data_IF_602165645131
#
_entry.id   IF_602165645131
#
_cell.length_a   1.000
_cell.length_b   1.000
_cell.length_c   1.000
_cell.angle_alpha   90.00
_cell.angle_beta   90.00
_cell.angle_gamma   90.00
#
_symmetry.space_group_name_H-M   'P 1'
#
loop_
_entity.id
_entity.type
_entity.pdbx_description
1 polymer ?
#
# COMPACT_ATOMS: atom_id res chain seq x y z
N UNK A 1 -4.29 -43.00 89.20
CA UNK A 1 -5.24 -42.69 88.59
C UNK A 1 -4.26 -42.39 87.12
N UNK A 2 -4.46 -42.87 85.74
CA UNK A 2 -4.16 -43.10 84.50
C UNK A 2 -4.96 -42.36 83.77
N UNK A 3 -4.85 -41.57 82.80
CA UNK A 3 -5.26 -40.30 82.32
C UNK A 3 -4.01 -41.00 81.15
N UNK A 4 -4.12 -41.37 79.88
CA UNK A 4 -3.94 -41.63 78.48
C UNK A 4 -4.19 -40.47 77.49
N UNK A 5 -3.28 -40.25 77.15
CA UNK A 5 -2.94 -39.16 75.78
C UNK A 5 -2.18 -39.92 74.35
N UNK A 6 -3.46 -40.50 73.72
CA UNK A 6 -3.09 -41.00 72.51
C UNK A 6 -2.63 -39.69 71.43
N UNK A 7 -1.63 -39.95 71.11
CA UNK A 7 -0.86 -38.61 69.88
C UNK A 7 -0.51 -39.70 68.68
N UNK A 8 -0.94 -39.95 67.42
CA UNK A 8 -1.17 -40.31 66.30
C UNK A 8 0.18 -39.86 65.88
N UNK A 9 0.64 -40.86 65.29
CA UNK A 9 2.11 -40.92 63.90
C UNK A 9 1.74 -40.24 62.52
N UNK A 10 2.09 -39.23 62.65
CA UNK A 10 1.82 -38.61 61.08
C UNK A 10 3.27 -39.18 59.93
N UNK A 11 3.04 -40.19 59.07
CA UNK A 11 3.78 -40.18 58.64
C UNK A 11 4.46 -39.62 57.43
N UNK A 12 5.49 -38.54 57.00
CA UNK A 12 5.31 -37.57 56.22
C UNK A 12 5.79 -38.43 55.06
N UNK A 13 5.18 -38.90 53.95
CA UNK A 13 5.10 -39.24 52.74
C UNK A 13 6.04 -38.24 52.00
N UNK A 14 7.46 -38.84 51.46
CA UNK A 14 8.14 -37.73 50.25
C UNK A 14 7.65 -38.50 49.25
N UNK A 15 7.07 -37.47 48.97
CA UNK A 15 6.25 -36.82 47.67
C UNK A 15 8.18 -37.01 46.68
N UNK A 16 8.51 -37.83 45.74
CA UNK A 16 9.96 -37.47 45.24
C UNK A 16 8.85 -36.40 43.61
N UNK A 17 8.70 -35.00 43.62
CA UNK A 17 8.94 -34.32 42.85
C UNK A 17 10.19 -34.46 41.74
N UNK A 18 9.94 -35.49 40.68
CA UNK A 18 11.08 -35.08 39.54
C UNK A 18 10.67 -33.65 39.14
N UNK A 19 12.28 -32.86 39.76
CA UNK A 19 12.24 -31.82 39.09
C UNK A 19 12.42 -31.77 37.43
N UNK A 20 11.36 -31.36 36.71
CA UNK A 20 11.56 -30.71 35.43
C UNK A 20 12.96 -29.88 35.24
N UNK A 21 13.71 -30.63 34.14
CA UNK A 21 14.58 -29.72 33.81
C UNK A 21 14.53 -28.42 33.56
N UNK A 22 15.37 -27.32 34.11
CA UNK A 22 15.19 -25.85 33.26
C UNK A 22 15.13 -26.01 31.72
N UNK A 23 13.85 -25.36 31.49
CA UNK A 23 14.37 -25.19 30.18
C UNK A 23 15.94 -23.99 29.64
N UNK A 24 16.74 -25.03 28.82
CA UNK A 24 17.99 -24.53 28.36
C UNK A 24 17.64 -23.91 27.64
N UNK A 25 17.98 -22.60 27.40
CA UNK A 25 17.89 -21.19 26.81
C UNK A 25 18.01 -21.82 25.31
N UNK A 26 17.14 -22.00 24.67
CA UNK A 26 17.39 -22.13 23.28
C UNK A 26 17.58 -21.11 22.37
N UNK A 27 18.88 -20.84 22.13
CA UNK A 27 19.11 -19.30 21.54
C UNK A 27 18.61 -20.13 19.91
N UNK A 28 17.53 -19.11 19.95
CA UNK A 28 17.18 -18.82 18.10
C UNK A 28 17.48 -18.42 17.31
N UNK A 29 18.11 -19.65 16.74
CA UNK A 29 19.02 -19.59 15.28
C UNK A 29 19.08 -18.50 14.54
N UNK A 30 19.47 -16.81 14.53
CA UNK A 30 19.46 -15.87 13.86
C UNK A 30 18.65 -15.48 12.85
N UNK A 31 17.16 -15.14 13.17
CA UNK A 31 16.19 -14.36 12.18
C UNK A 31 17.28 -12.88 11.55
N UNK A 32 17.75 -13.55 11.09
CA UNK A 32 19.15 -11.79 10.68
C UNK A 32 18.77 -10.77 10.93
N UNK A 33 19.29 -10.55 12.09
CA UNK A 33 19.62 -8.78 12.41
C UNK A 33 20.00 -7.94 11.37
N UNK A 34 19.34 -7.45 10.38
CA UNK A 34 19.97 -6.21 9.24
C UNK A 34 20.87 -5.14 10.19
N UNK A 35 21.94 -5.19 10.13
CA UNK A 35 22.98 -4.02 10.59
C UNK A 35 23.54 -3.19 9.22
N UNK A 36 23.59 -2.11 8.89
CA UNK A 36 24.10 -1.04 7.99
C UNK A 36 25.26 -1.95 7.21
N UNK A 37 25.60 -2.98 7.41
CA UNK A 37 27.04 -3.70 6.53
C UNK A 37 25.60 -4.76 5.66
N UNK A 38 24.63 -4.89 5.57
CA UNK A 38 23.89 -5.74 4.39
C UNK A 38 23.54 -5.21 3.56
N UNK A 39 23.92 -5.83 2.37
CA UNK A 39 23.73 -5.35 1.25
C UNK A 39 22.43 -4.25 0.52
N UNK A 40 22.70 -3.20 -0.22
CA UNK A 40 21.68 -2.16 -0.74
C UNK A 40 20.37 -3.01 -0.68
N UNK A 41 20.53 -3.41 -1.61
CA UNK A 41 19.32 -4.61 -2.00
C UNK A 41 17.98 -5.27 -1.52
N UNK A 42 19.28 -6.06 -0.38
CA UNK A 42 18.43 -7.06 0.79
C UNK A 42 17.60 -5.93 1.44
N UNK A 43 18.25 -4.96 1.81
CA UNK A 43 17.56 -3.53 2.97
C UNK A 43 16.89 -2.76 2.11
N UNK A 44 16.42 -2.81 0.73
CA UNK A 44 15.31 -2.15 0.48
C UNK A 44 14.12 -3.02 -0.13
N UNK A 45 14.66 -4.14 -0.39
CA UNK A 45 13.09 -5.61 -0.76
C UNK A 45 12.41 -5.53 0.65
N UNK A 46 13.38 -5.60 2.02
CA UNK A 46 12.56 -6.05 3.26
C UNK A 46 11.95 -4.56 3.79
N UNK A 47 12.69 -3.60 3.32
CA UNK A 47 11.56 -2.28 3.65
C UNK A 47 10.63 -1.59 2.85
N UNK A 48 10.44 -2.10 1.56
CA UNK A 48 9.42 -2.47 0.41
C UNK A 48 8.48 -3.45 1.03
N UNK A 49 8.59 -4.48 1.20
CA UNK A 49 8.20 -5.81 1.93
C UNK A 49 6.97 -5.19 3.01
N UNK A 50 7.98 -4.47 4.16
CA UNK A 50 7.48 -4.15 5.45
C UNK A 50 6.02 -2.95 5.02
N UNK A 51 6.51 -2.29 4.22
CA UNK A 51 5.82 -1.11 3.30
C UNK A 51 4.44 -1.82 2.84
N UNK A 52 4.67 -2.81 2.15
CA UNK A 52 3.37 -3.49 1.43
C UNK A 52 2.68 -3.74 2.54
N UNK A 53 3.09 -4.31 3.55
CA UNK A 53 2.41 -5.00 4.85
C UNK A 53 1.49 -4.38 5.47
N UNK A 54 2.07 -2.99 5.08
CA UNK A 54 1.56 -1.93 5.95
C UNK A 54 2.01 -1.81 7.52
N UNK A 55 3.44 -2.65 7.90
CA UNK A 55 3.58 -2.40 8.67
C UNK A 55 4.77 -1.36 8.42
N UNK A 56 4.05 -0.25 8.77
CA UNK A 56 4.60 1.63 8.56
C UNK A 56 5.79 2.12 9.70
N UNK A 57 5.61 1.47 11.13
CA UNK A 57 6.82 1.72 11.87
C UNK A 57 7.87 0.93 11.79
N UNK A 58 7.90 -0.61 11.37
CA UNK A 58 9.26 -1.06 11.20
C UNK A 58 9.64 -1.02 10.06
N UNK A 59 9.18 -0.20 8.79
CA UNK A 59 9.02 0.06 7.65
C UNK A 59 10.12 1.12 7.58
N UNK A 60 9.73 2.17 7.90
CA UNK A 60 9.88 3.39 8.95
C UNK A 60 11.66 3.22 8.82
N UNK A 61 11.97 1.97 9.87
CA UNK A 61 13.37 1.78 10.72
C UNK A 61 13.60 1.44 9.37
N UNK A 62 13.30 0.06 9.00
CA UNK A 62 13.91 -0.65 7.68
C UNK A 62 14.49 0.53 6.73
N UNK A 63 13.69 1.70 6.20
CA UNK A 63 14.14 2.64 5.14
C UNK A 63 14.99 3.60 5.81
N UNK A 64 15.47 3.69 7.19
CA UNK A 64 16.30 4.82 7.68
C UNK A 64 17.44 3.93 7.69
N UNK A 65 17.41 2.55 7.78
CA UNK A 65 18.73 1.88 7.87
C UNK A 65 19.27 1.82 6.84
N UNK A 66 18.46 1.84 5.44
CA UNK A 66 18.79 1.73 4.15
C UNK A 66 19.56 3.40 3.68
N UNK A 67 18.92 4.22 4.15
CA UNK A 67 19.51 5.65 4.06
C UNK A 67 20.40 6.08 4.71
N UNK A 68 20.67 5.19 5.75
CA UNK A 68 21.80 5.86 6.82
C UNK A 68 23.29 4.73 5.95
N UNK A 69 22.82 3.55 5.71
CA UNK A 69 23.91 2.51 5.31
C UNK A 69 24.47 3.31 4.01
N UNK A 70 23.42 3.56 2.78
CA UNK A 70 23.69 3.92 1.87
C UNK A 70 23.43 5.27 1.15
N UNK A 71 23.99 5.98 2.13
CA UNK A 71 23.24 7.95 1.57
C UNK A 71 23.43 8.24 -0.10
N UNK A 72 24.07 7.42 -0.48
CA UNK A 72 24.53 7.89 -2.10
C UNK A 72 24.33 6.76 -3.50
N UNK A 73 23.48 5.61 -2.16
CA UNK A 73 23.04 4.78 -2.82
C UNK A 73 21.85 4.65 -4.41
N UNK A 74 21.43 3.71 -5.13
CA UNK A 74 20.58 3.64 -5.98
C UNK A 74 19.43 4.27 -5.30
N UNK A 75 18.45 3.47 -3.94
CA UNK A 75 17.64 3.57 -3.64
C UNK A 75 17.46 4.65 -2.27
N UNK A 76 18.14 6.07 -2.28
CA UNK A 76 18.73 6.49 -1.28
C UNK A 76 17.64 7.84 -1.24
N UNK A 77 17.46 8.07 -2.56
CA UNK A 77 16.14 9.45 -2.97
C UNK A 77 14.50 8.64 -2.48
N UNK A 78 14.77 7.58 -3.00
CA UNK A 78 13.32 6.42 -2.56
C UNK A 78 13.46 6.58 -1.27
N UNK A 79 14.47 5.86 -0.40
CA UNK A 79 14.29 5.57 1.03
C UNK A 79 13.59 6.78 1.46
N UNK A 80 14.55 7.95 1.41
CA UNK A 80 13.72 9.21 1.71
C UNK A 80 11.99 10.25 1.93
N UNK A 81 11.62 9.47 0.45
CA UNK A 81 10.22 9.73 0.10
C UNK A 81 9.68 8.65 1.17
N UNK A 82 10.17 7.21 1.32
CA UNK A 82 9.40 6.32 1.84
C UNK A 82 8.86 6.21 3.26
N UNK A 83 10.24 7.00 4.03
CA UNK A 83 10.08 7.61 5.15
C UNK A 83 9.35 8.36 5.86
N UNK A 84 8.97 9.53 4.65
CA UNK A 84 7.77 10.43 4.62
C UNK A 84 6.17 9.81 4.46
N UNK A 85 6.21 8.87 3.39
CA UNK A 85 5.19 8.41 3.15
C UNK A 85 5.06 7.39 4.21
N UNK A 86 5.76 7.12 5.14
CA UNK A 86 5.84 5.82 6.59
C UNK A 86 5.11 6.73 7.34
N UNK A 87 6.03 8.08 7.38
CA UNK A 87 4.96 8.60 8.62
C UNK A 87 3.56 9.31 7.96
N UNK A 88 3.54 9.66 6.97
CA UNK A 88 2.14 9.57 6.69
C UNK A 88 0.90 9.06 6.90
N UNK A 89 1.06 7.85 6.32
CA UNK A 89 0.67 6.44 6.79
C UNK A 89 -0.12 6.11 7.93
N UNK A 90 1.34 6.55 9.31
CA UNK A 90 1.18 6.67 10.23
C UNK A 90 0.18 7.88 11.10
N UNK A 91 -0.13 8.58 9.79
CA UNK A 91 -1.06 10.24 10.24
C UNK A 91 -0.31 11.30 11.07
N UNK A 92 1.15 11.00 10.96
CA UNK A 92 1.83 11.80 11.73
C UNK A 92 2.14 13.06 10.63
N UNK A 93 1.21 13.68 9.85
CA UNK A 93 1.10 14.84 9.18
C UNK A 93 2.02 15.56 9.29
N UNK A 94 2.30 16.17 10.55
CA UNK A 94 3.38 17.36 10.57
C UNK A 94 4.46 17.02 10.20
N UNK A 95 4.93 16.10 10.89
CA UNK A 95 6.78 15.36 10.29
C UNK A 95 6.47 15.00 8.93
N UNK A 96 5.33 14.48 8.67
CA UNK A 96 5.47 13.71 7.00
C UNK A 96 5.77 15.28 6.11
N UNK A 97 5.30 16.73 6.61
CA UNK A 97 5.04 17.05 5.68
C UNK A 97 6.48 17.80 5.53
N UNK A 98 7.58 17.71 6.80
CA UNK A 98 8.83 18.77 7.06
C UNK A 98 9.64 17.36 6.13
N UNK A 99 9.72 15.82 6.25
CA UNK A 99 10.65 15.26 5.93
C UNK A 99 10.03 14.86 4.09
N UNK A 100 9.14 15.61 3.49
CA UNK A 100 8.82 15.81 2.14
C UNK A 100 9.31 16.79 1.36
N UNK A 101 9.42 18.10 2.56
CA UNK A 101 9.97 18.93 2.10
C UNK A 101 11.46 19.02 2.45
N UNK A 102 12.29 18.29 3.06
CA UNK A 102 13.49 17.93 2.83
C UNK A 102 14.04 17.19 1.89
N UNK A 103 13.27 16.51 1.66
CA UNK A 103 13.49 16.01 -0.01
C UNK A 103 13.28 16.36 -1.19
N UNK A 104 12.35 17.58 -0.90
CA UNK A 104 12.59 18.40 -2.39
C UNK A 104 13.85 19.62 -2.22
N UNK A 105 14.41 19.98 -0.85
CA UNK A 105 15.54 20.65 -0.65
C UNK A 105 17.12 19.82 -1.29
N UNK A 106 17.03 18.55 -0.92
CA UNK A 106 17.67 17.70 -1.38
C UNK A 106 18.14 17.87 -2.23
N UNK A 107 16.57 16.76 -3.35
CA UNK A 107 16.57 16.38 -4.40
C UNK A 107 15.61 16.84 -5.14
N UNK A 108 16.01 18.28 -5.63
CA UNK A 108 15.51 19.72 -5.97
C UNK A 108 15.03 19.18 -7.55
N UNK A 109 15.80 18.05 -8.64
CA UNK A 109 15.51 17.67 -9.50
C UNK A 109 15.24 15.95 -9.86
N UNK A 110 14.21 15.29 -8.82
CA UNK A 110 14.67 14.07 -8.86
C UNK A 110 12.95 14.01 -9.91
N UNK A 111 12.84 13.02 -10.28
CA UNK A 111 11.46 12.59 -10.93
C UNK A 111 10.65 12.45 -10.20
N UNK A 112 10.69 12.47 -8.76
CA UNK A 112 9.57 12.21 -7.68
C UNK A 112 9.08 13.83 -6.99
N UNK A 113 9.71 14.91 -7.18
CA UNK A 113 9.54 16.18 -6.44
C UNK A 113 8.37 16.45 -6.91
N UNK A 114 7.51 15.97 -8.00
CA UNK A 114 6.13 16.35 -8.27
C UNK A 114 5.18 15.55 -7.28
N UNK A 115 5.95 14.63 -7.14
CA UNK A 115 4.83 13.68 -6.01
C UNK A 115 4.98 14.17 -4.67
N UNK A 116 6.59 14.24 -4.70
CA UNK A 116 6.83 15.39 -2.85
C UNK A 116 5.97 16.55 -2.52
N UNK A 117 6.19 17.16 -3.82
CA UNK A 117 5.05 18.67 -3.42
C UNK A 117 3.63 18.46 -3.44
N UNK A 118 3.19 17.55 -3.87
CA UNK A 118 1.87 17.26 -3.25
C UNK A 118 1.38 16.58 -2.14
N UNK A 119 2.69 15.81 -1.97
CA UNK A 119 2.06 15.05 -0.57
C UNK A 119 2.59 15.79 0.45
N UNK A 120 3.68 16.67 -0.01
CA UNK A 120 3.85 17.81 1.42
C UNK A 120 2.67 18.99 1.86
N UNK A 121 2.23 18.98 0.64
CA UNK A 121 1.04 19.91 1.07
C UNK A 121 0.02 19.31 1.43
N UNK A 122 0.10 18.52 0.78
CA UNK A 122 -1.27 16.99 1.78
C UNK A 122 -1.36 17.13 2.93
N UNK A 123 -0.21 17.04 3.10
CA UNK A 123 0.42 16.50 4.62
C UNK A 123 -0.18 17.91 5.55
N UNK A 124 0.44 19.21 4.97
CA UNK A 124 0.29 20.44 5.58
C UNK A 124 -1.05 20.54 6.20
N UNK A 125 -2.05 20.10 4.82
CA UNK A 125 -3.48 20.80 4.74
C UNK A 125 -4.05 19.55 6.02
N UNK A 126 -3.53 18.23 5.90
CA UNK A 126 -3.87 17.23 7.01
C UNK A 126 -3.47 17.44 8.47
N UNK A 127 -2.51 18.28 8.42
CA UNK A 127 -2.03 18.52 9.82
C UNK A 127 -2.76 19.52 10.84
N UNK A 128 -3.81 20.60 9.79
CA UNK A 128 -4.15 21.81 10.50
C UNK A 128 -5.63 21.09 11.43
N UNK A 129 -5.38 21.63 12.40
CA UNK A 129 -6.55 21.07 13.40
C UNK A 129 -7.71 21.61 13.05
N UNK A 130 -8.05 22.01 12.15
CA UNK A 130 -9.82 22.48 12.23
C UNK A 130 -9.92 24.09 12.18
N UNK A 131 -10.98 24.62 11.68
CA UNK A 131 -11.25 25.91 11.13
C UNK A 131 -11.23 26.69 12.69
N UNK A 132 -10.59 27.86 12.77
CA UNK A 132 -10.75 29.01 14.41
C UNK A 132 -9.60 28.49 15.24
N UNK A 133 -8.40 27.01 14.66
CA UNK A 133 -7.12 27.12 14.69
C UNK A 133 -6.20 27.71 14.12
N UNK A 134 -4.60 27.37 14.66
CA UNK A 134 -3.61 28.14 13.34
C UNK A 134 -3.82 27.59 11.94
N UNK A 135 -3.83 28.59 11.47
CA UNK A 135 -4.33 28.49 9.42
C UNK A 135 -2.76 28.48 9.28
N UNK A 136 -1.30 28.37 9.68
CA UNK A 136 0.17 28.35 9.39
C UNK A 136 -0.03 27.31 8.09
N UNK A 137 -0.18 25.96 8.82
CA UNK A 137 -0.15 24.84 8.22
C UNK A 137 -1.10 25.16 6.60
N UNK A 138 -2.28 25.21 6.86
CA UNK A 138 -3.34 25.72 5.44
C UNK A 138 -2.67 26.64 4.43
N UNK A 139 -1.93 27.75 4.52
CA UNK A 139 -0.96 28.37 4.24
C UNK A 139 0.24 27.93 3.41
N UNK A 140 0.86 27.13 4.08
CA UNK A 140 1.53 26.15 3.49
C UNK A 140 1.66 25.39 2.80
N UNK A 141 0.38 24.89 2.78
CA UNK A 141 -0.05 23.73 2.09
C UNK A 141 -0.69 24.45 0.43
N UNK A 142 -1.14 25.72 0.87
CA UNK A 142 -1.64 26.32 -0.42
C UNK A 142 -0.35 26.56 -1.39
N UNK A 143 0.63 27.21 -0.67
CA UNK A 143 1.83 27.98 -1.35
C UNK A 143 2.35 26.71 -2.34
N UNK A 144 2.64 25.53 -1.39
CA UNK A 144 2.81 24.13 -2.22
C UNK A 144 2.04 23.42 -3.17
N UNK A 145 0.72 23.69 -3.13
CA UNK A 145 -0.03 23.64 -4.28
C UNK A 145 0.03 24.20 -5.74
N UNK A 146 0.09 25.58 -5.33
CA UNK A 146 0.62 26.61 -6.24
C UNK A 146 1.96 26.92 -6.87
N UNK A 147 3.18 26.08 -6.37
CA UNK A 147 4.37 25.28 -6.46
C UNK A 147 4.06 24.25 -8.04
N UNK A 148 3.28 23.30 -6.86
CA UNK A 148 3.10 21.90 -7.70
C UNK A 148 2.70 22.04 -9.20
N UNK A 149 1.42 23.36 -9.13
CA UNK A 149 0.61 23.54 -10.42
C UNK A 149 1.46 24.48 -11.67
N UNK A 150 2.15 25.02 -10.81
CA UNK A 150 3.20 26.26 -11.65
C UNK A 150 4.09 25.58 -12.37
N UNK A 151 5.12 25.02 -11.75
CA UNK A 151 6.22 24.10 -12.07
C UNK A 151 6.22 23.20 -12.68
N UNK A 152 4.99 22.07 -12.38
CA UNK A 152 4.82 20.70 -13.08
C UNK A 152 3.57 20.47 -13.78
N UNK A 153 2.80 21.58 -14.39
CA UNK A 153 1.70 21.54 -15.47
C UNK A 153 1.40 20.59 -16.06
N UNK A 154 2.11 19.76 -16.72
CA UNK A 154 2.05 18.40 -17.24
C UNK A 154 2.70 16.98 -16.51
N UNK A 155 2.35 16.86 -14.95
CA UNK A 155 2.61 15.61 -14.25
C UNK A 155 1.18 15.44 -14.33
N UNK A 156 1.10 14.05 -13.68
CA UNK A 156 0.09 13.15 -13.16
C UNK A 156 -0.83 13.81 -11.91
N UNK A 157 -0.11 14.14 -11.03
CA UNK A 157 -0.53 14.91 -9.82
C UNK A 157 -0.73 16.18 -10.03
N UNK A 158 -0.74 16.67 -11.31
CA UNK A 158 -1.47 18.19 -11.42
C UNK A 158 -3.21 18.27 -11.14
N UNK A 159 -3.96 17.41 -11.36
CA UNK A 159 -5.37 17.42 -11.02
C UNK A 159 -5.75 17.02 -9.88
N UNK A 160 -5.34 16.09 -9.13
CA UNK A 160 -5.16 15.95 -7.48
C UNK A 160 -4.94 17.32 -6.74
N UNK A 161 -3.73 17.78 -7.46
CA UNK A 161 -3.06 18.80 -6.87
C UNK A 161 -4.41 20.33 -6.98
N UNK A 162 -4.49 19.92 -7.86
CA UNK A 162 -5.78 21.14 -8.09
C UNK A 162 -7.03 20.78 -7.50
N UNK A 163 -7.82 19.57 -7.30
CA UNK A 163 -9.08 19.63 -6.33
C UNK A 163 -8.39 20.40 -4.90
N UNK A 164 -6.98 19.49 -4.49
CA UNK A 164 -7.21 19.44 -2.75
C UNK A 164 -6.59 20.88 -2.68
N UNK A 165 -6.12 21.57 -3.79
CA UNK A 165 -5.68 23.11 -3.62
C UNK A 165 -7.10 23.69 -3.25
N UNK A 166 -7.85 23.35 -3.67
CA UNK A 166 -9.80 24.35 -4.01
C UNK A 166 -10.07 23.61 -2.40
N UNK A 167 -9.92 22.70 -2.20
CA UNK A 167 -10.61 21.81 -0.18
C UNK A 167 -9.60 22.99 0.44
N UNK A 168 -7.98 23.05 0.32
CA UNK A 168 -7.64 24.25 1.61
C UNK A 168 -8.04 25.80 1.14
N UNK A 169 -8.09 26.09 -0.11
CA UNK A 169 -8.91 27.20 -0.32
C UNK A 169 -10.37 27.60 0.36
N UNK A 170 -11.26 26.63 0.39
CA UNK A 170 -12.34 26.57 1.45
C UNK A 170 -12.23 26.65 2.48
N UNK A 171 -10.93 25.58 3.39
CA UNK A 171 -10.75 25.26 4.59
C UNK A 171 -10.43 26.63 5.20
N UNK A 172 -9.50 27.53 4.51
CA UNK A 172 -9.44 28.74 4.52
C UNK A 172 -10.17 30.00 4.71
N UNK A 173 -11.22 30.05 3.69
CA UNK A 173 -12.49 30.80 3.66
C UNK A 173 -13.13 30.41 5.05
N UNK A 174 -13.17 29.49 5.45
CA UNK A 174 -13.94 29.11 6.41
C UNK A 174 -13.50 29.15 7.63
N UNK A 175 -12.47 29.29 8.10
CA UNK A 175 -11.31 29.82 8.73
C UNK A 175 -11.82 31.74 9.07
N UNK A 176 -11.96 32.04 7.76
CA UNK A 176 -11.85 33.89 8.70
C UNK A 176 -13.03 34.08 8.72
N UNK A 177 -14.50 33.14 7.73
CA UNK A 177 -15.62 33.29 7.93
C UNK A 177 -16.09 33.38 9.36
N UNK A 178 -15.34 31.80 10.37
CA UNK A 178 -15.90 31.81 11.81
C UNK A 178 -15.16 33.34 12.04
N UNK A 179 -13.90 33.88 11.88
CA UNK A 179 -13.77 35.31 12.68
C UNK A 179 -14.53 36.31 12.71
N UNK A 180 -14.75 36.40 11.18
CA UNK A 180 -15.82 37.46 10.73
C UNK A 180 -16.96 37.09 11.70
N UNK A 181 -18.07 36.38 11.83
CA UNK A 181 -19.20 35.87 12.68
C UNK A 181 -18.60 35.70 14.40
N UNK A 182 -17.36 35.44 14.88
CA UNK A 182 -17.09 35.87 16.17
C UNK A 182 -17.00 37.85 16.50
N UNK A 183 -16.47 38.53 15.60
CA UNK A 183 -16.39 39.85 15.90
C UNK A 183 -17.83 40.38 15.68
N UNK A 184 -18.51 39.99 14.48
CA UNK A 184 -19.96 40.22 14.47
C UNK A 184 -21.08 39.97 16.32
N UNK A 185 -21.03 38.72 16.37
CA UNK A 185 -21.50 38.40 17.60
C UNK A 185 -20.76 39.25 19.13
N UNK A 186 -19.76 39.07 19.10
CA UNK A 186 -19.24 40.43 19.83
C UNK A 186 -19.43 41.76 19.85
N UNK A 187 -20.36 41.79 19.05
CA UNK A 187 -20.78 43.34 18.72
C UNK A 187 -19.71 44.40 18.08
N UNK A 188 -18.62 43.94 17.81
CA UNK A 188 -17.72 44.63 16.67
C UNK A 188 -17.80 44.37 15.54
N UNK A 189 -18.74 45.48 14.48
CA UNK A 189 -18.74 45.47 13.35
C UNK A 189 -17.68 45.98 12.46
N UNK A 190 -17.14 46.69 13.01
CA UNK A 190 -16.13 47.26 12.00
C UNK A 190 -14.94 46.69 11.96
N UNK A 191 -14.79 45.76 12.92
CA UNK A 191 -13.65 44.64 12.59
C UNK A 191 -13.95 44.02 11.90
N UNK A 192 -15.55 43.20 11.91
CA UNK A 192 -15.99 42.18 11.05
C UNK A 192 -16.42 42.77 9.43
N UNK A 193 -16.41 43.62 9.10
CA UNK A 193 -16.24 44.35 8.07
C UNK A 193 -15.03 44.92 7.13
N UNK A 194 -14.14 45.14 8.38
CA UNK A 194 -12.48 44.98 7.31
C UNK A 194 -12.08 43.90 7.10
N UNK A 195 -12.24 42.50 8.56
CA UNK A 195 -12.10 41.29 7.74
C UNK A 195 -12.64 40.59 6.47
N UNK A 196 -13.93 41.08 6.31
CA UNK A 196 -15.01 41.12 5.21
C UNK A 196 -14.33 41.72 4.03
N UNK A 197 -14.09 42.79 4.08
CA UNK A 197 -13.26 43.50 2.64
C UNK A 197 -11.84 42.80 2.45
N UNK A 198 -11.36 42.38 3.69
CA UNK A 198 -9.71 41.45 3.10
C UNK A 198 -9.79 40.15 2.58
N UNK A 199 -11.40 39.29 2.93
CA UNK A 199 -11.59 38.29 2.25
C UNK A 199 -11.78 38.24 1.31
N UNK A 200 -12.95 38.94 0.91
CA UNK A 200 -13.54 39.85 -0.64
C UNK A 200 -12.38 39.89 -1.41
N UNK A 201 -11.64 40.73 -0.67
CA UNK A 201 -10.59 41.49 -1.90
C UNK A 201 -9.80 39.72 -2.07
N UNK A 202 -8.93 39.28 -1.63
CA UNK A 202 -7.99 37.79 -1.66
C UNK A 202 -8.99 36.85 -2.23
N UNK A 203 -9.98 36.47 -2.46
CA UNK A 203 -10.88 35.38 -2.65
C UNK A 203 -11.87 35.36 -3.68
N UNK A 204 -12.91 36.61 -3.80
CA UNK A 204 -13.80 36.94 -4.77
C UNK A 204 -14.82 36.79 -3.96
N UNK A 205 -16.11 36.88 -4.19
CA UNK A 205 -17.44 36.49 -4.03
C UNK A 205 -17.45 35.19 -4.32
N UNK A 206 -17.30 35.08 -5.44
CA UNK A 206 -18.01 33.68 -6.47
C UNK A 206 -17.64 32.21 -5.32
N UNK A 207 -16.00 32.34 -5.32
CA UNK A 207 -15.21 31.37 -4.35
C UNK A 207 -15.99 31.24 -2.75
N UNK A 208 -16.14 32.16 -1.93
CA UNK A 208 -16.49 33.19 -0.93
C UNK A 208 -18.36 32.27 -0.75
N UNK A 209 -18.68 32.21 -1.91
CA UNK A 209 -20.09 31.56 -1.99
C UNK A 209 -20.23 29.99 -2.31
N UNK A 210 -19.22 29.09 -2.80
CA UNK A 210 -19.23 27.77 -3.17
C UNK A 210 -18.31 27.42 -2.08
N UNK A 211 -17.28 28.07 -1.06
CA UNK A 211 -17.30 27.25 0.04
C UNK A 211 -18.45 27.22 1.10
N UNK A 212 -19.25 29.09 1.44
CA UNK A 212 -20.34 28.63 2.17
C UNK A 212 -21.32 27.29 1.60
N UNK A 213 -21.37 27.19 0.48
CA UNK A 213 -22.61 26.61 0.56
C UNK A 213 -21.54 24.71 0.62
N UNK A 214 -20.65 24.41 0.42
CA UNK A 214 -19.92 23.20 0.99
C UNK A 214 -20.08 23.33 2.70
N UNK A 215 -19.78 24.16 3.18
CA UNK A 215 -20.10 23.66 5.07
C UNK A 215 -21.98 24.03 5.02
N UNK A 216 -22.52 24.12 4.30
CA UNK A 216 -24.29 23.92 4.23
C UNK A 216 -24.02 22.51 4.07
N UNK A 217 -23.57 22.02 3.50
CA UNK A 217 -24.11 20.68 2.86
C UNK A 217 -23.16 19.23 3.87
N UNK A 218 -22.48 20.21 4.84
CA UNK A 218 -21.46 19.63 5.92
C UNK A 218 -22.19 19.22 7.49
N UNK A 219 -23.47 19.99 7.58
CA UNK A 219 -23.77 20.23 8.64
C UNK A 219 -24.83 18.49 9.12
N UNK A 220 -25.27 18.27 10.46
CA UNK A 220 -24.27 17.01 11.08
C UNK A 220 -25.40 15.70 10.27
N UNK A 221 -24.59 14.31 10.41
CA UNK A 221 -25.66 13.47 10.59
C UNK A 221 -26.32 13.20 12.04
N UNK A 222 -27.56 13.28 12.32
CA UNK A 222 -28.23 12.32 13.58
C UNK A 222 -27.06 11.19 13.78
N UNK A 223 -26.91 11.35 15.15
CA UNK A 223 -25.86 9.88 15.74
C UNK A 223 -25.93 8.72 14.90
N UNK A 224 -25.89 8.19 14.08
CA UNK A 224 -25.57 6.56 13.77
C UNK A 224 -24.47 6.11 14.16
N UNK A 225 -24.37 4.86 14.70
CA UNK A 225 -23.00 3.94 15.16
C UNK A 225 -22.39 4.21 14.38
N UNK A 226 -21.06 4.41 14.98
CA UNK A 226 -19.59 4.54 14.20
C UNK A 226 -19.58 3.27 13.22
N UNK A 227 -19.77 3.36 12.22
CA UNK A 227 -19.21 2.63 11.17
C UNK A 227 -18.28 2.95 10.33
N UNK A 228 -17.33 2.13 10.33
CA UNK A 228 -15.86 2.67 9.76
C UNK A 228 -15.62 2.44 8.56
N UNK A 229 -16.03 3.86 8.01
CA UNK A 229 -16.49 4.29 6.89
C UNK A 229 -14.53 4.30 6.00
N UNK A 230 -14.50 3.46 5.53
CA UNK A 230 -13.64 2.85 4.50
C UNK A 230 -12.39 4.14 4.41
N UNK A 231 -11.67 3.75 4.85
CA UNK A 231 -9.64 4.23 4.93
C UNK A 231 -9.07 3.84 3.41
N UNK A 232 -9.56 3.43 2.66
CA UNK A 232 -9.07 3.36 1.21
C UNK A 232 -9.03 3.89 0.49
N UNK A 233 -10.07 5.21 -0.11
CA UNK A 233 -10.31 6.05 -0.60
C UNK A 233 -9.16 7.38 -1.01
N UNK A 234 -8.33 7.11 0.24
CA UNK A 234 -7.15 8.17 0.54
C UNK A 234 -5.75 7.63 0.43
N UNK A 235 -5.56 5.90 -0.04
CA UNK A 235 -4.33 5.74 -0.11
C UNK A 235 -4.02 5.16 -1.72
N UNK A 236 -5.50 5.45 -2.64
CA UNK A 236 -5.19 5.07 -4.34
C UNK A 236 -4.38 6.15 -5.01
N UNK A 237 -4.68 7.26 -4.55
CA UNK A 237 -4.12 8.26 -6.16
C UNK A 237 -2.26 8.70 -5.59
N UNK A 238 -1.55 7.95 -4.66
CA UNK A 238 -0.27 8.50 -4.51
C UNK A 238 0.64 7.67 -4.23
N UNK A 239 0.92 6.76 -5.04
CA UNK A 239 2.41 6.50 -5.13
C UNK A 239 2.94 6.85 -6.23
N UNK A 240 4.07 7.20 -5.19
CA UNK A 240 5.61 8.02 -6.91
C UNK A 240 5.80 7.09 -8.15
N UNK A 241 5.96 7.58 -8.99
CA UNK A 241 5.98 6.51 -10.05
C UNK A 241 6.77 5.15 -9.58
N UNK A 242 6.76 4.14 -10.40
CA UNK A 242 7.21 2.93 -9.88
C UNK A 242 8.57 3.12 -10.91
N UNK A 243 9.99 2.58 -9.92
CA UNK A 243 11.12 1.99 -10.23
C UNK A 243 11.43 1.61 -11.77
N UNK A 244 10.93 2.14 -12.68
CA UNK A 244 11.20 1.63 -14.39
C UNK A 244 12.51 2.22 -14.92
N UNK A 245 13.01 3.73 -13.54
CA UNK A 245 14.08 4.26 -14.10
C UNK A 245 15.78 3.45 -13.93
N UNK A 246 15.44 2.61 -12.67
CA UNK A 246 16.51 2.15 -12.17
C UNK A 246 17.07 0.44 -13.17
N UNK A 247 16.52 0.00 -13.65
CA UNK A 247 16.72 -1.15 -14.34
C UNK A 247 17.70 -1.02 -15.57
N UNK A 248 18.18 0.00 -15.80
CA UNK A 248 19.28 0.15 -16.85
C UNK A 248 20.24 0.57 -16.49
N UNK A 249 20.71 0.56 -15.06
CA UNK A 249 22.15 1.13 -13.96
C UNK A 249 22.47 -0.96 -13.48
N UNK A 250 22.68 -1.98 -14.41
CA UNK A 250 23.43 -3.12 -14.09
C UNK A 250 25.06 -2.50 -14.28
N UNK A 251 25.84 -2.14 -13.37
CA UNK A 251 26.46 -1.74 -13.64
C UNK A 251 27.79 -3.20 -13.43
N UNK A 252 28.18 -3.30 -14.39
CA UNK A 252 29.16 -4.09 -14.63
C UNK A 252 29.94 -4.55 -13.80
N UNK A 253 30.09 -5.68 -12.56
CA UNK A 253 30.97 -5.79 -11.56
C UNK A 253 30.87 -7.02 -11.77
N UNK A 254 32.08 -7.66 -12.70
CA UNK A 254 32.81 -8.72 -13.00
C UNK A 254 33.41 -9.41 -11.72
N UNK A 255 32.66 -10.13 -10.81
CA UNK A 255 33.00 -11.29 -9.95
C UNK A 255 34.11 -12.33 -10.94
N UNK A 256 34.95 -12.70 -10.92
CA UNK A 256 35.92 -13.20 -11.32
C UNK A 256 35.75 -14.64 -9.97
N UNK A 257 34.93 -15.75 -10.07
CA UNK A 257 35.33 -16.50 -8.90
C UNK A 257 36.38 -17.60 -10.02
N UNK A 258 37.18 -17.94 -8.93
CA UNK A 258 38.17 -18.74 -9.47
C UNK A 258 37.34 -20.74 -9.47
N UNK A 259 37.43 -21.28 -10.28
CA UNK A 259 36.90 -22.73 -10.22
C UNK A 259 38.12 -23.80 -9.43
N UNK A 260 37.83 -24.71 -8.62
CA UNK A 260 38.59 -25.05 -8.11
C UNK A 260 37.88 -26.40 -7.95
N UNK A 261 38.05 -27.72 -8.79
CA UNK A 261 38.08 -28.80 -9.05
C UNK A 261 38.35 -29.54 -8.56
N UNK A 262 37.77 -30.49 -7.46
CA UNK A 262 38.01 -32.57 -7.54
C UNK A 262 37.48 -33.29 -7.10
N UNK A 263 37.43 -34.62 -7.75
CA UNK A 263 36.16 -35.08 -7.58
C UNK A 263 36.34 -36.38 -6.51
N UNK A 264 35.05 -36.95 -6.78
CA UNK A 264 35.00 -38.54 -6.45
C UNK A 264 33.64 -39.09 -5.85
N UNK A 265 32.82 -39.54 -6.90
CA UNK A 265 32.50 -41.06 -6.52
C UNK A 265 31.05 -41.20 -5.42
N UNK A 266 30.14 -41.87 -5.90
CA UNK A 266 28.78 -42.37 -5.58
C UNK A 266 28.22 -43.43 -5.10
N UNK A 267 27.45 -43.74 -4.21
CA UNK A 267 26.16 -44.49 -5.04
C UNK A 267 24.53 -44.19 -4.36
N UNK A 268 24.03 -44.03 -5.10
CA UNK A 268 22.03 -43.65 -5.16
C UNK A 268 21.34 -44.53 -4.36
N UNK A 269 20.27 -43.59 -3.57
CA UNK A 269 19.31 -44.23 -3.06
C UNK A 269 17.92 -43.61 -3.74
N UNK A 270 17.42 -44.44 -4.37
CA UNK A 270 16.02 -43.90 -5.52
C UNK A 270 14.85 -43.32 -4.92
N UNK A 271 14.49 -42.03 -5.41
CA UNK A 271 13.74 -41.05 -5.31
C UNK A 271 12.74 -40.45 -6.29
N UNK A 272 13.06 -41.82 -7.46
CA UNK A 272 12.72 -41.28 -9.33
C UNK A 272 11.21 -41.03 -9.17
N UNK A 273 10.35 -39.85 -8.55
CA UNK A 273 9.20 -39.90 -9.52
C UNK A 273 8.76 -38.53 -8.75
N UNK A 274 8.69 -38.03 -7.59
CA UNK A 274 8.00 -36.97 -7.08
C UNK A 274 9.42 -35.89 -7.33
N UNK A 275 10.28 -35.89 -7.41
CA UNK A 275 11.31 -34.94 -7.37
C UNK A 275 11.88 -34.24 -8.84
N UNK A 276 11.27 -35.58 -9.80
CA UNK A 276 11.13 -34.99 -11.35
C UNK A 276 9.74 -34.49 -11.71
N UNK A 277 8.57 -34.40 -11.11
CA UNK A 277 7.67 -33.51 -10.97
C UNK A 277 7.86 -32.54 -10.27
N UNK A 278 8.43 -32.71 -9.20
CA UNK A 278 8.93 -31.33 -9.08
C UNK A 278 9.71 -30.61 -9.65
N UNK A 279 10.55 -30.83 -10.09
CA UNK A 279 11.92 -30.33 -11.21
C UNK A 279 11.32 -29.61 -12.13
N UNK A 280 10.15 -30.41 -13.09
CA UNK A 280 9.25 -30.11 -14.28
C UNK A 280 8.32 -29.03 -13.68
N UNK A 281 7.59 -28.89 -12.14
CA UNK A 281 6.70 -28.10 -12.04
C UNK A 281 7.51 -26.48 -11.64
N UNK A 282 8.66 -26.91 -11.08
CA UNK A 282 9.83 -25.58 -10.60
C UNK A 282 9.99 -25.30 -11.98
N UNK A 283 10.47 -26.22 -13.13
CA UNK A 283 11.19 -25.39 -14.51
C UNK A 283 9.50 -25.12 -15.64
N UNK A 284 8.86 -25.42 -15.24
CA UNK A 284 7.37 -24.92 -15.55
C UNK A 284 7.13 -23.31 -15.00
N UNK A 285 6.76 -23.21 -14.00
CA UNK A 285 6.84 -22.18 -12.42
C UNK A 285 7.24 -21.12 -13.64
N UNK A 286 8.47 -21.38 -14.17
CA UNK A 286 9.43 -20.20 -15.02
C UNK A 286 8.77 -19.94 -15.85
N UNK A 287 7.87 -20.24 -16.44
CA UNK A 287 7.56 -20.09 -18.26
C UNK A 287 6.86 -19.33 -18.58
N UNK A 288 5.82 -18.83 -17.09
CA UNK A 288 4.77 -18.20 -17.74
C UNK A 288 4.80 -17.05 -16.52
N UNK A 289 5.31 -15.42 -17.02
CA UNK A 289 5.15 -14.42 -15.86
C UNK A 289 4.04 -14.14 -14.90
N UNK A 290 2.76 -14.63 -15.34
CA UNK A 290 1.82 -14.41 -14.33
C UNK A 290 1.45 -15.70 -13.64
N UNK A 291 0.65 -16.11 -12.60
CA UNK A 291 -0.08 -17.07 -11.80
C UNK A 291 -1.12 -16.62 -11.30
N UNK A 292 -2.30 -17.49 -11.32
CA UNK A 292 -3.44 -17.33 -10.91
C UNK A 292 -3.63 -17.79 -9.35
N UNK A 293 -3.57 -16.68 -8.53
CA UNK A 293 -3.60 -16.91 -7.46
C UNK A 293 -4.61 -17.28 -6.30
N UNK A 294 -5.77 -17.09 -7.14
CA UNK A 294 -7.09 -17.13 -6.08
C UNK A 294 -8.70 -17.09 -7.35
N UNK A 295 -9.78 -17.59 -7.08
CA UNK A 295 -10.77 -17.42 -7.46
C UNK A 295 -11.53 -17.15 -6.20
N UNK A 296 -12.69 -16.09 -7.14
CA UNK A 296 -13.68 -15.68 -5.46
C UNK A 296 -15.23 -15.50 -7.13
N UNK A 297 -15.93 -15.97 -6.35
CA UNK A 297 -17.27 -16.20 -7.55
C UNK A 297 -18.37 -15.85 -6.45
N UNK A 298 -19.24 -14.85 -7.15
CA UNK A 298 -20.37 -14.04 -6.60
C UNK A 298 -21.71 -14.89 -7.51
N UNK A 299 -22.37 -15.83 -7.25
CA UNK A 299 -23.65 -16.48 -7.71
C UNK A 299 -24.80 -15.46 -8.00
N UNK A 300 -24.89 -14.97 -7.15
CA UNK A 300 -26.36 -13.91 -7.33
C UNK A 300 -26.24 -12.96 -8.04
N UNK A 301 -24.84 -12.16 -8.21
CA UNK A 301 -24.72 -11.19 -9.06
C UNK A 301 -23.62 -11.59 -10.44
N UNK A 302 -23.55 -13.12 -10.55
CA UNK A 302 -22.87 -13.60 -11.58
C UNK A 302 -21.75 -12.99 -12.23
N UNK A 303 -20.82 -12.81 -11.03
CA UNK A 303 -19.59 -12.56 -11.34
C UNK A 303 -18.90 -13.00 -10.93
N UNK A 304 -17.73 -13.30 -11.62
CA UNK A 304 -16.16 -14.31 -11.38
C UNK A 304 -14.80 -13.01 -11.09
N UNK A 305 -14.48 -13.35 -9.93
CA UNK A 305 -13.11 -12.34 -9.97
C UNK A 305 -11.75 -13.53 -9.80
N UNK A 306 -10.81 -13.76 -10.63
CA UNK A 306 -9.74 -14.31 -11.14
C UNK A 306 -8.72 -13.60 -10.83
N UNK A 307 -8.22 -13.89 -9.59
CA UNK A 307 -6.98 -13.07 -9.15
C UNK A 307 -5.33 -13.37 -9.39
N UNK A 308 -4.57 -12.60 -9.59
CA UNK A 308 -3.37 -13.02 -10.50
C UNK A 308 -2.22 -12.15 -9.64
N UNK A 309 -0.78 -12.90 -9.64
CA UNK A 309 0.04 -12.42 -8.94
C UNK A 309 1.28 -10.88 -9.20
N UNK A 310 0.47 -10.74 -10.68
CA UNK A 310 1.10 -9.73 -11.40
C UNK A 310 0.17 -9.04 -12.52
N UNK A 311 -0.17 -8.25 -12.85
CA UNK A 311 -0.53 -7.24 -14.12
C UNK A 311 -0.84 -8.33 -15.29
N UNK A 312 -1.43 -7.55 -16.11
CA UNK A 312 -1.30 -8.25 -17.12
C UNK A 312 -1.29 -6.75 -17.88
N UNK A 313 0.24 -6.37 -18.81
CA UNK A 313 0.13 -5.26 -19.11
C UNK A 313 0.01 -5.17 -20.64
N UNK A 314 -0.19 -6.06 -21.70
CA UNK A 314 -0.84 -5.93 -22.80
C UNK A 314 -2.58 -5.53 -23.02
N UNK A 315 -2.12 -4.17 -22.99
CA UNK A 315 -2.99 -3.18 -23.48
C UNK A 315 -4.17 -3.77 -24.63
N UNK A 316 -3.68 -4.86 -25.55
CA UNK A 316 -3.75 -5.05 -26.90
C UNK A 316 -4.97 -5.89 -26.61
N UNK A 317 -4.58 -7.30 -25.80
CA UNK A 317 -5.09 -8.11 -25.15
C UNK A 317 -6.48 -7.57 -24.38
N UNK A 318 -6.55 -6.39 -23.20
CA UNK A 318 -7.88 -6.23 -22.85
C UNK A 318 -8.26 -5.43 -23.79
N UNK A 319 -8.19 -5.08 -24.88
CA UNK A 319 -8.58 -4.01 -25.34
C UNK A 319 -9.66 -5.09 -26.60
N UNK A 320 -8.92 -6.23 -26.74
CA UNK A 320 -9.77 -7.03 -27.47
C UNK A 320 -10.71 -8.47 -27.07
N UNK A 321 -10.55 -8.02 -26.01
CA UNK A 321 -11.52 -8.96 -24.77
C UNK A 321 -12.40 -8.60 -24.13
N UNK A 322 -12.67 -7.22 -23.81
CA UNK A 322 -13.42 -6.39 -23.25
C UNK A 322 -14.52 -6.59 -23.24
N UNK A 323 -15.14 -7.71 -24.57
CA UNK A 323 -17.41 -8.16 -24.59
C UNK A 323 -16.39 -10.11 -25.55
N UNK A 324 -16.47 -10.56 -24.12
CA UNK A 324 -16.22 -12.65 -24.39
C UNK A 324 -17.65 -12.90 -25.25
N UNK A 325 -17.52 -13.47 -26.43
CA UNK A 325 -18.74 -13.93 -26.58
C UNK A 325 -18.83 -15.61 -26.83
N UNK A 326 -19.99 -16.43 -26.41
CA UNK A 326 -19.72 -17.53 -26.27
C UNK A 326 -19.81 -18.32 -27.76
N UNK A 327 -18.57 -19.66 -27.81
CA UNK A 327 -18.20 -20.05 -28.80
C UNK A 327 -19.89 -20.82 -29.14
N UNK A 328 -20.19 -21.46 -30.78
CA UNK A 328 -21.16 -23.02 -30.85
C UNK A 328 -21.61 -23.59 -30.12
N UNK A 329 -20.44 -24.23 -28.78
CA UNK A 329 -20.62 -24.87 -27.87
C UNK A 329 -21.05 -24.26 -26.53
N UNK A 330 -21.20 -23.34 -26.37
CA UNK A 330 -21.75 -22.20 -25.49
C UNK A 330 -20.72 -22.13 -24.01
N UNK A 331 -19.48 -22.33 -24.81
CA UNK A 331 -18.79 -21.90 -24.07
C UNK A 331 -17.53 -20.24 -24.46
N UNK A 332 -17.66 -19.57 -23.15
CA UNK A 332 -16.33 -18.67 -23.32
C UNK A 332 -14.67 -19.22 -22.97
N UNK A 333 -13.86 -18.61 -23.85
CA UNK A 333 -12.99 -19.40 -23.98
C UNK A 333 -11.83 -17.95 -23.96
N UNK A 334 -11.21 -18.04 -22.94
CA UNK A 334 -10.11 -16.35 -22.81
C UNK A 334 -8.65 -17.40 -22.60
N UNK A 335 -7.67 -17.12 -23.39
CA UNK A 335 -6.66 -17.01 -22.93
C UNK A 335 -5.86 -16.07 -22.87
N UNK A 336 -4.93 -16.07 -21.04
CA UNK A 336 -4.51 -15.03 -20.48
C UNK A 336 -3.09 -15.34 -20.98
N UNK A 337 -2.54 -13.89 -21.61
CA UNK A 337 -1.21 -14.10 -21.91
C UNK A 337 -0.40 -14.30 -20.95
N UNK A 338 0.88 -15.40 -21.14
CA UNK A 338 1.89 -15.54 -19.81
C UNK A 338 1.62 -16.05 -18.85
N UNK A 339 0.32 -16.91 -18.20
CA UNK A 339 -0.19 -17.35 -17.17
C UNK A 339 -0.24 -18.70 -17.07
N UNK A 340 0.08 -19.14 -16.30
CA UNK A 340 -0.22 -20.65 -15.80
C UNK A 340 -1.38 -20.70 -14.86
N UNK A 341 -1.99 -21.78 -14.43
CA UNK A 341 -3.03 -22.48 -13.42
C UNK A 341 -2.37 -23.77 -13.00
N UNK A 342 -2.50 -24.36 -11.60
CA UNK A 342 -2.36 -25.55 -10.82
C UNK A 342 -3.73 -25.54 -10.88
N UNK A 343 -5.16 -24.72 -10.60
CA UNK A 343 -6.04 -25.40 -10.38
C UNK A 343 -6.71 -25.72 -11.81
N UNK A 344 -7.76 -26.86 -11.78
CA UNK A 344 -7.97 -27.58 -12.55
C UNK A 344 -9.78 -27.35 -12.61
N UNK A 345 -10.31 -27.29 -11.88
CA UNK A 345 -12.41 -26.51 -11.81
C UNK A 345 -12.54 -25.79 -10.49
N UNK A 346 -13.67 -24.87 -11.09
CA UNK A 346 -14.37 -24.20 -9.96
C UNK A 346 -15.87 -23.91 -10.39
N UNK A 347 -16.53 -24.44 -9.30
CA UNK A 347 -17.87 -23.95 -9.90
C UNK A 347 -18.48 -23.00 -9.30
N UNK A 348 -18.67 -22.01 -10.64
CA UNK A 348 -19.26 -20.23 -9.37
C UNK A 348 -20.69 -19.81 -10.11
N UNK A 349 -21.25 -20.76 -10.86
CA UNK A 349 -22.54 -20.23 -11.31
C UNK A 349 -23.35 -21.53 -11.54
N UNK A 350 -22.23 -22.87 -11.97
CA UNK A 350 -23.02 -24.00 -11.95
C UNK A 350 -22.26 -25.03 -11.76
N UNK A 351 -22.13 -26.15 -11.49
CA UNK A 351 -21.02 -27.09 -11.55
C UNK A 351 -20.02 -27.43 -12.83
N UNK A 352 -18.80 -27.26 -11.88
CA UNK A 352 -17.81 -27.00 -12.35
C UNK A 352 -17.68 -26.36 -14.18
N UNK A 353 -18.18 -25.64 -14.16
CA UNK A 353 -18.53 -24.12 -14.96
C UNK A 353 -17.12 -23.69 -15.30
N UNK A 354 -16.49 -23.47 -14.44
CA UNK A 354 -15.25 -22.63 -14.70
C UNK A 354 -14.18 -23.33 -14.74
N UNK A 355 -13.00 -23.56 -15.73
CA UNK A 355 -12.24 -24.50 -16.28
C UNK A 355 -10.91 -23.81 -16.50
N UNK A 356 -9.87 -24.29 -15.37
CA UNK A 356 -8.43 -23.67 -16.19
C UNK A 356 -7.72 -24.84 -16.81
N UNK A 357 -7.04 -24.39 -17.89
CA UNK A 357 -6.21 -25.17 -18.60
C UNK A 357 -4.49 -24.74 -18.05
N UNK A 358 -4.14 -25.60 -17.87
CA UNK A 358 -2.14 -25.51 -17.59
C UNK A 358 -1.27 -24.23 -18.53
N UNK A 359 -1.81 -23.91 -19.14
CA UNK A 359 -1.20 -23.47 -20.39
C UNK A 359 -1.70 -21.44 -20.35
N UNK A 360 -2.86 -21.53 -19.22
CA UNK A 360 -3.15 -20.34 -18.83
C UNK A 360 -5.06 -20.22 -19.81
N UNK A 361 -5.28 -20.58 -20.15
CA UNK A 361 -6.74 -20.41 -21.11
C UNK A 361 -7.89 -21.00 -19.67
N UNK A 362 -8.72 -20.25 -19.93
CA UNK A 362 -10.05 -19.99 -19.12
C UNK A 362 -10.74 -20.37 -20.17
N UNK A 363 -12.06 -21.03 -19.05
CA UNK A 363 -13.56 -22.08 -20.34
C UNK A 363 -14.29 -21.78 -19.07
N UNK A 364 -15.62 -20.75 -19.38
CA UNK A 364 -16.70 -20.93 -19.03
C UNK A 364 -18.24 -20.89 -19.49
N UNK A 365 -18.85 -22.10 -18.57
CA UNK A 365 -20.37 -22.37 -19.56
C UNK A 365 -21.14 -20.66 -19.57
N UNK A 366 -21.34 -20.15 -20.67
CA UNK A 366 -22.06 -19.24 -20.73
C UNK A 366 -23.07 -18.92 -22.39
N UNK A 367 -24.51 -19.14 -22.07
CA UNK A 367 -25.29 -18.79 -22.78
C UNK A 367 -25.27 -17.61 -23.53
N UNK A 368 -24.47 -16.60 -23.10
CA UNK A 368 -24.92 -15.04 -23.68
C UNK A 368 -22.97 -14.56 -23.35
N UNK A 369 -23.24 -13.18 -24.01
CA UNK A 369 -21.65 -12.80 -23.47
C UNK A 369 -21.35 -12.27 -22.13
N UNK A 370 -20.27 -11.97 -22.12
CA UNK A 370 -19.63 -11.69 -20.71
C UNK A 370 -18.88 -10.50 -20.78
N UNK A 371 -18.65 -9.58 -20.26
CA UNK A 371 -17.51 -8.37 -19.83
C UNK A 371 -16.58 -8.81 -19.09
N UNK A 372 -15.50 -8.37 -19.71
CA UNK A 372 -14.29 -8.33 -19.03
C UNK A 372 -13.86 -7.39 -18.40
N UNK A 373 -13.26 -7.45 -17.01
CA UNK A 373 -12.49 -5.93 -16.90
C UNK A 373 -11.33 -6.65 -16.00
N UNK A 374 -10.08 -5.95 -16.36
CA UNK A 374 -8.97 -5.77 -15.73
C UNK A 374 -9.23 -5.40 -14.27
N UNK A 375 -9.13 -5.66 -13.04
CA UNK A 375 -9.47 -4.71 -11.59
C UNK A 375 -7.59 -4.63 -10.83
N UNK A 376 -7.12 -3.88 -11.19
CA UNK A 376 -5.67 -3.52 -10.54
C UNK A 376 -5.91 -3.06 -9.03
N UNK A 377 -4.66 -3.91 -8.10
CA UNK A 377 -4.62 -3.89 -6.73
C UNK A 377 -5.88 -4.31 -6.06
N UNK A 378 -5.46 -5.46 -5.54
CA UNK A 378 -4.55 -6.96 -6.25
C UNK A 378 -5.09 -6.77 -7.58
N UNK A 379 -4.10 -7.41 -8.84
CA UNK A 379 -4.33 -7.59 -9.90
C UNK A 379 -5.71 -8.92 -10.38
N UNK A 380 -6.88 -8.87 -10.36
CA UNK A 380 -7.53 -9.86 -11.08
C UNK A 380 -8.61 -9.29 -12.09
N UNK A 381 -8.93 -10.18 -12.93
CA UNK A 381 -9.89 -10.18 -13.95
C UNK A 381 -11.32 -10.37 -12.79
N UNK A 382 -12.13 -9.27 -13.29
CA UNK A 382 -13.70 -9.47 -13.63
C UNK A 382 -14.03 -9.97 -14.67
N UNK A 383 -14.78 -11.35 -14.66
CA UNK A 383 -16.05 -11.88 -15.23
C UNK A 383 -17.15 -11.69 -15.19
#
# INVERSE_FOLDING_TARGET
>A
MSVGISFPLMLVGCSGSKSEPEPELVEISDESVLTLDTPEVILFDRAKRLYESNLYRNALEAFELLRDGYPFGAYSDFADIKIADCQFQMKEYATAALLYEDFLKEHPRSENAPYALLRAARSYQLSNRGSGRDIGPLEKSLELYEKLLHDYPQSVYFESGKQWKRETINSLIESELLIIDFYTRRGKPVAAEARQKSLEARWGQTKIQQAKKSLEDSEPPAIAPLELVNAKRVAEDLSPPSLLALDGRETNMDLQVQTITDHQEEPKITHSTLEQAELEILQSADRFSNRITKVECNSDKKLAFIFLDKSIEDISFLTAHEVLNPTKAGDIELKIPDTGSVFEEFSCFQEKDLRFSSDGVIKIKSSGPAEMLLIENPPRLLL
#
